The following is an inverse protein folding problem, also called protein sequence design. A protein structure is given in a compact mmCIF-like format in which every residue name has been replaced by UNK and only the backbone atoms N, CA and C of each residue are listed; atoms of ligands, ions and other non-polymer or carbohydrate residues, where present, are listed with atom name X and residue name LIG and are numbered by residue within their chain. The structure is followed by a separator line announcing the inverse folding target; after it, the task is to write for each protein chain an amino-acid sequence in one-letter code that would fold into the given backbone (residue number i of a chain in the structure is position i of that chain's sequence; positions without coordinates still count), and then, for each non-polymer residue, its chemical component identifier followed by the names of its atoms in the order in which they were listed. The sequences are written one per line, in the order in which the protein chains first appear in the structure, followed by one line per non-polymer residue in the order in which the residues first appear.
data_IF_496476675956
#
_entry.id   IF_496476675956
#
_cell.length_a   1.000
_cell.length_b   1.000
_cell.length_c   1.000
_cell.angle_alpha   90.00
_cell.angle_beta   90.00
_cell.angle_gamma   90.00
#
_symmetry.space_group_name_H-M   'P 1'
#
loop_
_entity.id
_entity.type
_entity.pdbx_description
1 polymer ?
#
# COMPACT_ATOMS: atom_id res chain seq x y z
N UNK A 1 91.29 -33.87 2.66
CA UNK A 1 90.79 -33.11 1.51
C UNK A 1 89.58 -33.55 1.74
N UNK A 2 88.24 -32.59 2.07
CA UNK A 2 86.82 -33.39 1.73
C UNK A 2 86.31 -32.58 1.18
N UNK A 3 85.41 -32.47 0.31
CA UNK A 3 84.70 -31.28 -0.56
C UNK A 3 83.39 -31.75 -0.18
N UNK A 4 82.81 -30.97 0.52
CA UNK A 4 80.97 -30.57 0.75
C UNK A 4 80.47 -30.39 -0.39
N UNK A 5 79.19 -30.99 -0.95
CA UNK A 5 78.78 -30.70 -1.86
C UNK A 5 76.91 -30.47 -1.17
N UNK A 6 77.28 -28.89 -1.41
CA UNK A 6 75.77 -28.68 -1.40
C UNK A 6 74.67 -29.02 -2.01
N UNK A 7 73.79 -29.55 -1.39
CA UNK A 7 72.19 -29.77 -1.84
C UNK A 7 70.70 -29.01 -2.02
N UNK A 8 71.13 -28.03 -2.82
CA UNK A 8 69.78 -27.04 -2.55
C UNK A 8 68.37 -28.12 -2.83
N UNK A 9 67.82 -27.91 -1.75
CA UNK A 9 66.00 -28.08 -1.75
C UNK A 9 65.76 -27.08 -2.14
N UNK A 10 64.78 -27.72 -3.42
CA UNK A 10 63.92 -26.33 -3.99
C UNK A 10 62.79 -26.67 -3.50
N UNK A 11 61.78 -26.23 -2.43
CA UNK A 11 60.69 -26.08 -1.72
C UNK A 11 59.49 -25.61 -2.83
N UNK A 12 59.54 -25.93 -3.60
CA UNK A 12 57.89 -25.62 -4.18
C UNK A 12 56.96 -25.17 -3.35
N UNK A 13 56.98 -24.19 -3.18
CA UNK A 13 55.20 -23.44 -2.54
C UNK A 13 54.43 -23.73 -3.94
N UNK A 14 53.69 -24.66 -3.88
CA UNK A 14 52.21 -24.70 -4.47
C UNK A 14 51.36 -24.06 -3.28
N UNK A 15 51.58 -22.73 -4.05
CA UNK A 15 49.85 -21.69 -3.72
C UNK A 15 48.84 -22.24 -4.39
N UNK A 16 48.17 -22.85 -3.75
CA UNK A 16 46.73 -23.73 -4.46
C UNK A 16 46.02 -22.47 -4.09
N UNK A 17 45.60 -21.73 -5.19
CA UNK A 17 45.00 -20.65 -4.91
C UNK A 17 43.26 -20.50 -5.30
N UNK A 18 42.56 -21.25 -4.45
CA UNK A 18 41.12 -21.35 -3.74
C UNK A 18 40.66 -19.53 -4.09
N UNK A 19 40.20 -20.01 -5.66
CA UNK A 19 38.84 -18.95 -5.89
C UNK A 19 37.75 -19.10 -5.12
N UNK A 20 37.61 -18.18 -4.52
CA UNK A 20 36.08 -18.36 -4.07
C UNK A 20 35.48 -17.93 -5.36
N UNK A 21 34.79 -18.79 -5.85
CA UNK A 21 33.06 -18.63 -6.08
C UNK A 21 32.48 -18.37 -5.30
N UNK A 22 32.27 -17.20 -5.49
CA UNK A 22 31.17 -16.35 -4.16
C UNK A 22 29.94 -16.73 -5.16
N UNK A 23 29.55 -17.42 -4.32
CA UNK A 23 28.10 -17.60 -4.94
C UNK A 23 27.28 -16.14 -4.65
N UNK A 24 26.97 -15.54 -5.78
CA UNK A 24 26.09 -14.91 -5.68
C UNK A 24 24.56 -15.50 -5.75
N UNK A 25 24.36 -14.89 -4.48
CA UNK A 25 22.99 -15.18 -3.93
C UNK A 25 21.85 -14.64 -4.80
N UNK A 26 21.46 -15.86 -5.37
CA UNK A 26 19.88 -15.21 -6.09
C UNK A 26 18.92 -14.19 -5.65
N UNK A 27 19.11 -13.15 -6.57
CA UNK A 27 18.32 -11.66 -6.33
C UNK A 27 16.27 -12.13 -5.91
N UNK A 28 16.42 -11.40 -4.94
CA UNK A 28 14.63 -12.07 -4.04
C UNK A 28 13.84 -11.45 -4.73
N UNK A 29 12.90 -12.06 -4.97
CA UNK A 29 11.48 -11.96 -5.53
C UNK A 29 10.99 -11.06 -4.16
N UNK A 30 10.15 -9.79 -4.81
CA UNK A 30 10.25 -8.58 -3.95
C UNK A 30 8.24 -8.40 -4.42
N UNK A 31 7.66 -8.42 -3.43
CA UNK A 31 6.50 -8.33 -3.30
C UNK A 31 6.53 -6.65 -2.54
N UNK A 32 5.96 -5.70 -3.21
CA UNK A 32 5.11 -4.27 -2.53
C UNK A 32 3.48 -4.38 -2.34
N UNK A 33 2.96 -3.87 -1.32
CA UNK A 33 1.68 -4.49 -1.12
C UNK A 33 1.14 -2.88 -0.87
N UNK A 34 0.64 -1.98 -1.35
CA UNK A 34 0.08 -0.66 -0.91
C UNK A 34 -1.39 -0.86 -0.67
N UNK A 35 -1.72 -0.07 0.40
CA UNK A 35 -3.05 -0.20 1.17
C UNK A 35 -3.25 1.40 1.04
N UNK A 36 -4.85 1.39 0.38
CA UNK A 36 -5.13 3.10 0.29
C UNK A 36 -5.74 3.46 1.64
N UNK A 37 -5.59 4.92 1.98
CA UNK A 37 -6.01 5.26 3.71
C UNK A 37 -6.09 4.24 4.85
N UNK A 38 -5.01 3.60 4.53
CA UNK A 38 -5.03 2.68 5.85
C UNK A 38 -4.26 3.65 7.55
N UNK A 39 -4.67 3.82 7.87
CA UNK A 39 -3.90 4.33 9.26
C UNK A 39 -3.74 3.10 10.20
N UNK A 40 -3.09 3.85 11.33
CA UNK A 40 -2.79 2.93 12.25
C UNK A 40 -3.43 2.06 13.23
N UNK A 41 -5.21 1.91 12.57
CA UNK A 41 -5.74 0.85 13.22
C UNK A 41 -5.22 -0.32 12.92
N UNK A 42 -4.21 -1.25 12.82
CA UNK A 42 -3.39 -2.12 13.10
C UNK A 42 -3.06 -2.84 14.16
N UNK A 43 -2.95 -3.92 14.48
CA UNK A 43 -2.52 -4.80 15.84
C UNK A 43 -1.20 -4.13 16.09
N UNK A 44 -0.36 -4.59 15.00
CA UNK A 44 0.96 -4.04 15.60
C UNK A 44 1.47 -3.49 15.80
N UNK A 45 0.36 -1.80 15.64
CA UNK A 45 0.75 -0.12 15.79
C UNK A 45 -0.64 0.14 17.18
N UNK A 46 -1.15 -0.76 17.11
CA UNK A 46 -1.61 -0.70 18.69
C UNK A 46 -2.86 0.63 18.45
N UNK A 47 -3.32 0.80 17.41
CA UNK A 47 -4.22 2.51 17.06
C UNK A 47 -5.73 2.09 17.52
N UNK A 48 -6.00 0.69 17.21
CA UNK A 48 -7.53 0.34 17.70
C UNK A 48 -7.50 -0.41 18.58
N UNK A 49 -8.08 -0.61 19.62
CA UNK A 49 -8.18 -1.64 20.43
C UNK A 49 -9.25 -2.97 19.91
N UNK A 50 -9.81 -3.19 18.77
CA UNK A 50 -10.09 -3.71 18.00
C UNK A 50 -10.22 -3.87 16.63
N UNK A 51 -9.39 -3.35 16.53
CA UNK A 51 -8.53 -4.18 15.04
C UNK A 51 -7.83 -5.68 14.79
N UNK A 52 -8.61 -5.96 13.59
CA UNK A 52 -8.22 -7.36 13.70
C UNK A 52 -7.07 -7.61 12.35
N UNK A 53 -6.18 -7.53 12.58
CA UNK A 53 -5.06 -7.75 11.05
C UNK A 53 -4.01 -8.58 11.57
N UNK A 54 -4.68 -9.82 11.39
CA UNK A 54 -3.40 -11.15 12.09
C UNK A 54 -2.27 -11.52 10.94
N UNK A 55 -2.98 -10.99 10.03
CA UNK A 55 -1.75 -11.36 8.71
C UNK A 55 -0.51 -10.48 8.72
N UNK A 56 -1.17 -8.95 8.84
CA UNK A 56 -0.09 -7.85 8.92
C UNK A 56 0.54 -8.13 10.00
N UNK A 57 0.15 -8.04 11.45
CA UNK A 57 0.92 -8.74 12.71
C UNK A 57 1.93 -9.26 12.46
N UNK A 58 1.50 -10.65 12.07
CA UNK A 58 2.13 -12.10 11.71
C UNK A 58 3.47 -11.55 10.72
N UNK A 59 3.45 -10.42 9.56
CA UNK A 59 4.90 -9.65 9.00
C UNK A 59 5.45 -9.13 9.41
N UNK A 60 5.19 -8.12 10.39
CA UNK A 60 5.78 -7.24 11.66
C UNK A 60 6.33 -8.12 12.46
N UNK A 61 5.86 -9.45 13.07
CA UNK A 61 6.62 -10.02 14.01
C UNK A 61 7.92 -10.69 13.45
N UNK A 62 8.11 -11.01 11.88
CA UNK A 62 9.21 -11.86 11.41
C UNK A 62 10.31 -10.68 10.51
N UNK A 63 9.47 -9.49 10.69
CA UNK A 63 10.11 -8.37 9.56
C UNK A 63 10.74 -7.23 10.45
N UNK A 64 11.05 -6.25 9.74
CA UNK A 64 10.98 -4.57 10.52
C UNK A 64 10.08 -4.22 10.14
N UNK A 65 9.11 -3.50 11.53
CA UNK A 65 8.09 -2.45 11.68
C UNK A 65 8.89 -0.90 11.61
N UNK A 66 8.53 -0.49 10.53
CA UNK A 66 8.05 0.77 10.86
C UNK A 66 7.39 1.80 11.64
N UNK A 67 7.30 2.02 12.96
CA UNK A 67 6.38 2.39 13.43
C UNK A 67 5.84 4.01 13.38
N UNK A 68 6.92 4.82 13.18
CA UNK A 68 7.15 5.84 12.62
C UNK A 68 6.75 6.30 10.50
N UNK A 69 6.52 5.48 10.24
CA UNK A 69 6.54 6.10 9.12
C UNK A 69 5.63 7.10 8.72
N UNK A 70 5.70 7.63 7.69
CA UNK A 70 5.04 8.94 7.18
C UNK A 70 4.87 8.97 5.88
N UNK A 71 3.55 9.41 4.99
CA UNK A 71 3.55 9.46 3.66
C UNK A 71 3.89 10.98 3.68
N UNK A 72 4.43 11.10 1.65
CA UNK A 72 5.15 12.53 1.20
C UNK A 72 3.76 13.55 1.38
N UNK A 73 2.29 13.11 1.21
CA UNK A 73 1.56 13.77 1.02
C UNK A 73 0.57 12.89 1.17
N UNK A 74 -0.89 13.51 2.39
CA UNK A 74 -1.99 12.55 2.70
C UNK A 74 -3.06 12.56 1.44
N UNK A 75 -2.72 12.41 0.16
CA UNK A 75 -3.57 12.61 -0.96
C UNK A 75 -3.32 11.53 -1.60
N UNK A 76 -3.95 10.47 -2.51
CA UNK A 76 -3.58 8.95 -3.15
C UNK A 76 -2.77 9.44 -4.21
N UNK A 77 -2.95 10.73 -5.08
CA UNK A 77 -1.75 10.71 -6.02
C UNK A 77 -0.58 11.22 -5.66
N UNK A 78 -0.37 12.26 -5.01
CA UNK A 78 0.77 13.01 -4.47
C UNK A 78 1.83 11.92 -4.11
N UNK A 79 1.40 11.29 -2.75
CA UNK A 79 1.61 9.72 -2.28
C UNK A 79 2.48 8.68 -3.26
N UNK A 80 1.02 8.61 -3.73
CA UNK A 80 1.44 7.35 -4.86
C UNK A 80 2.55 7.71 -5.83
N UNK A 81 2.73 8.69 -6.44
CA UNK A 81 3.90 9.30 -7.32
C UNK A 81 5.17 9.30 -6.52
N UNK A 82 5.40 9.80 -5.17
CA UNK A 82 6.73 9.64 -4.29
C UNK A 82 6.67 8.35 -3.88
N UNK A 83 5.82 7.48 -4.30
CA UNK A 83 6.51 6.20 -3.71
C UNK A 83 7.32 5.47 -5.18
N UNK A 84 6.30 5.68 -6.08
CA UNK A 84 6.60 5.12 -7.70
C UNK A 84 8.20 5.89 -8.27
N UNK A 85 8.06 7.48 -7.83
CA UNK A 85 8.77 7.70 -8.70
C UNK A 85 10.16 8.47 -7.79
N UNK A 86 10.26 7.95 -6.27
CA UNK A 86 11.26 8.66 -5.47
C UNK A 86 10.91 10.03 -5.19
N UNK A 87 10.39 10.74 -5.51
CA UNK A 87 10.24 12.06 -5.88
C UNK A 87 8.93 12.93 -5.18
N UNK A 88 9.77 14.17 -4.13
CA UNK A 88 8.43 14.52 -3.21
C UNK A 88 7.21 15.32 -4.41
N UNK A 89 6.87 15.59 -3.43
CA UNK A 89 5.65 16.32 -4.07
C UNK A 89 5.80 17.95 -4.59
N UNK A 90 6.96 18.55 -3.25
CA UNK A 90 7.39 20.17 -3.86
C UNK A 90 8.54 19.96 -4.74
N UNK A 91 9.03 19.21 -5.48
CA UNK A 91 9.97 18.65 -6.60
C UNK A 91 9.09 18.33 -7.95
N UNK A 92 8.33 17.36 -7.42
CA UNK A 92 7.55 16.53 -8.68
C UNK A 92 6.29 18.04 -9.31
N UNK A 93 5.67 18.76 -8.45
CA UNK A 93 4.54 19.60 -8.63
C UNK A 93 3.22 18.93 -8.51
N UNK A 94 3.33 17.48 -8.17
CA UNK A 94 2.24 16.97 -8.12
C UNK A 94 2.24 16.77 -6.63
N UNK A 95 0.65 18.02 -5.97
CA UNK A 95 0.01 17.86 -5.25
C UNK A 95 -1.23 17.79 -4.98
N UNK A 96 -2.42 17.23 -5.68
CA UNK A 96 -3.80 16.49 -5.91
C UNK A 96 -3.78 15.56 -6.78
N UNK A 97 -5.12 15.29 -6.93
CA UNK A 97 -5.12 14.23 -7.66
C UNK A 97 -5.09 14.09 -9.21
N UNK A 98 -4.37 15.62 -10.10
CA UNK A 98 -4.25 15.60 -11.33
C UNK A 98 -2.98 16.72 -10.70
N UNK A 99 -2.29 16.73 -11.66
CA UNK A 99 -2.25 15.65 -13.22
C UNK A 99 -1.86 14.29 -13.00
N UNK A 100 -1.50 13.23 -14.29
CA UNK A 100 -1.29 12.06 -13.91
C UNK A 100 0.32 12.61 -14.24
N UNK A 101 1.07 11.60 -12.88
CA UNK A 101 2.30 11.80 -12.78
C UNK A 101 2.92 11.45 -14.32
N UNK A 102 3.22 10.85 -15.03
CA UNK A 102 3.79 10.01 -16.92
C UNK A 102 3.62 11.91 -17.54
N UNK A 103 2.72 12.30 -17.25
CA UNK A 103 2.34 13.85 -18.25
C UNK A 103 3.45 14.92 -17.58
N UNK A 104 3.71 14.81 -15.87
CA UNK A 104 4.26 15.60 -15.71
C UNK A 104 6.02 16.14 -15.91
N UNK A 105 6.12 17.32 -16.94
CA UNK A 105 7.51 17.43 -17.39
C UNK A 105 8.80 17.25 -15.97
N UNK A 106 8.63 17.53 -14.72
CA UNK A 106 9.33 17.07 -13.84
C UNK A 106 9.94 15.60 -13.49
N UNK A 107 9.03 14.99 -14.47
CA UNK A 107 8.98 13.55 -13.57
C UNK A 107 9.54 12.65 -14.97
N UNK A 108 9.59 13.46 -16.32
CA UNK A 108 9.86 12.41 -17.53
C UNK A 108 11.39 11.75 -17.47
N UNK A 109 12.48 12.57 -16.73
CA UNK A 109 13.49 11.76 -16.83
C UNK A 109 13.64 10.62 -15.74
N UNK A 110 12.74 10.54 -14.53
CA UNK A 110 12.76 10.12 -13.52
C UNK A 110 12.52 8.22 -13.92
N UNK A 111 13.12 7.76 -13.18
CA UNK A 111 13.09 6.01 -13.69
C UNK A 111 12.45 5.98 -12.10
N UNK A 112 11.09 4.92 -12.59
CA UNK A 112 10.21 4.69 -11.97
C UNK A 112 10.63 3.47 -11.38
N UNK A 113 10.06 2.86 -10.17
CA UNK A 113 10.22 1.98 -9.38
C UNK A 113 10.46 0.57 -10.03
N UNK A 114 8.85 0.59 -10.42
CA UNK A 114 9.10 -0.89 -11.89
C UNK A 114 9.93 -0.75 -12.94
N UNK A 115 10.20 0.12 -13.45
CA UNK A 115 11.36 0.38 -14.49
C UNK A 115 12.72 -0.07 -13.66
N UNK A 116 13.13 -0.03 -12.44
CA UNK A 116 14.03 0.34 -12.05
C UNK A 116 14.86 -1.87 -11.74
N UNK A 117 13.89 -2.16 -11.24
CA UNK A 117 13.27 -3.70 -11.13
C UNK A 117 13.35 -4.58 -12.56
N UNK A 118 12.49 -3.59 -13.77
CA UNK A 118 12.81 -4.48 -15.18
C UNK A 118 14.32 -4.30 -15.37
N UNK A 119 15.47 -2.84 -15.31
CA UNK A 119 16.35 -2.72 -15.71
C UNK A 119 17.27 -3.40 -15.29
N UNK A 120 16.63 -3.77 -13.67
CA UNK A 120 17.60 -4.93 -12.76
C UNK A 120 17.47 -6.66 -13.21
N UNK A 121 16.47 -6.88 -14.15
CA UNK A 121 16.40 -8.27 -14.91
C UNK A 121 15.05 -8.69 -13.80
N UNK A 122 14.43 -8.04 -13.21
CA UNK A 122 13.25 -8.44 -12.58
C UNK A 122 12.04 -8.86 -13.89
N UNK A 123 11.20 -9.71 -13.49
CA UNK A 123 10.03 -9.46 -14.27
C UNK A 123 9.42 -8.89 -13.43
N UNK A 124 8.19 -7.47 -14.03
CA UNK A 124 7.41 -6.84 -13.24
C UNK A 124 5.76 -6.88 -13.51
N UNK A 125 5.20 -6.97 -12.57
CA UNK A 125 3.91 -7.18 -12.09
C UNK A 125 2.92 -6.26 -11.74
N UNK A 126 1.56 -6.08 -11.85
CA UNK A 126 0.66 -5.07 -11.15
C UNK A 126 -0.59 -5.40 -10.75
N UNK A 127 -1.34 -5.32 -9.68
CA UNK A 127 -3.07 -5.49 -10.08
C UNK A 127 -3.39 -4.44 -8.60
N UNK A 128 -4.71 -3.88 -9.04
CA UNK A 128 -5.20 -3.08 -7.94
C UNK A 128 -4.33 -1.29 -8.28
N UNK A 129 -4.64 -1.04 -7.24
CA UNK A 129 -4.44 0.48 -7.17
C UNK A 129 -3.11 0.70 -6.57
N UNK A 130 -2.56 1.18 -7.11
CA UNK A 130 -1.07 1.20 -7.75
C UNK A 130 -0.94 2.64 -8.22
N UNK A 131 -1.17 3.14 -9.24
CA UNK A 131 -1.32 4.12 -9.46
C UNK A 131 -3.10 4.95 -8.93
N UNK A 132 -2.85 6.35 -9.03
CA UNK A 132 -4.30 6.97 -9.15
C UNK A 132 -4.97 6.97 -10.14
N UNK A 133 -6.79 6.61 -10.09
CA UNK A 133 -6.90 6.16 -11.21
C UNK A 133 -6.84 5.05 -12.42
N UNK A 134 -7.39 5.42 -13.27
CA UNK A 134 -7.48 3.89 -13.78
C UNK A 134 -6.17 3.49 -15.28
N UNK A 135 -5.56 4.51 -15.12
CA UNK A 135 -3.93 4.66 -15.99
C UNK A 135 -2.83 4.36 -15.32
N UNK A 136 -1.96 3.54 -15.61
CA UNK A 136 -0.37 3.08 -15.65
C UNK A 136 0.70 3.98 -16.57
N UNK A 137 1.73 4.51 -16.28
CA UNK A 137 2.36 4.72 -17.23
C UNK A 137 3.16 3.77 -18.01
N UNK A 138 3.15 4.23 -19.33
CA UNK A 138 3.39 2.95 -20.15
C UNK A 138 4.96 2.38 -20.19
N UNK A 139 4.68 1.79 -20.15
CA UNK A 139 6.12 0.51 -19.95
C UNK A 139 6.49 0.41 -18.67
N UNK A 140 6.00 0.67 -17.20
CA UNK A 140 6.38 0.61 -15.80
C UNK A 140 6.17 -1.04 -15.65
N UNK A 141 5.07 -2.02 -16.30
CA UNK A 141 5.12 -3.11 -16.22
C UNK A 141 5.05 -4.51 -16.66
N UNK A 142 5.69 -5.47 -17.06
CA UNK A 142 5.45 -6.50 -17.93
C UNK A 142 4.29 -6.90 -17.88
N UNK A 143 3.22 -7.49 -16.86
CA UNK A 143 1.64 -7.90 -16.98
C UNK A 143 1.22 -7.00 -15.77
N UNK A 144 -0.07 -6.80 -16.30
CA UNK A 144 -1.07 -6.13 -15.22
C UNK A 144 -2.30 -7.17 -15.21
N UNK A 145 -2.32 -6.97 -14.04
CA UNK A 145 -3.98 -7.93 -13.59
C UNK A 145 -5.13 -7.23 -13.96
N UNK A 146 -6.19 -7.95 -13.42
CA UNK A 146 -7.44 -7.28 -13.46
C UNK A 146 -7.98 -5.59 -13.34
N UNK A 147 -8.67 -4.90 -14.22
CA UNK A 147 -8.29 -3.99 -14.17
C UNK A 147 -9.23 -3.44 -13.25
N UNK A 148 -9.39 -2.13 -12.53
CA UNK A 148 -9.77 -1.59 -11.19
C UNK A 148 -11.31 -0.73 -12.37
N UNK A 149 -11.95 -1.96 -12.80
CA UNK A 149 -13.16 -1.29 -13.70
C UNK A 149 -14.24 -2.52 -13.76
N UNK A 150 -13.88 -3.63 -13.16
CA UNK A 150 -14.59 -4.70 -12.96
C UNK A 150 -15.31 -4.92 -11.64
N UNK A 151 -15.14 -3.42 -10.75
CA UNK A 151 -15.76 -2.93 -9.08
C UNK A 151 -16.71 -3.71 -9.38
N UNK A 152 -17.29 -4.71 -8.18
CA UNK A 152 -18.35 -4.14 -7.97
C UNK A 152 -19.41 -3.19 -8.04
N UNK A 153 -20.67 -2.75 -8.85
CA UNK A 153 -21.19 -1.46 -8.95
C UNK A 153 -22.29 -1.68 -7.65
N UNK A 154 -21.69 -0.96 -6.68
CA UNK A 154 -23.31 -0.62 -5.82
C UNK A 154 -24.21 0.04 -6.15
N UNK A 155 -25.28 0.12 -6.45
CA UNK A 155 -26.22 0.46 -7.70
C UNK A 155 -26.90 1.44 -6.49
N UNK A 156 -26.77 0.76 -5.16
CA UNK A 156 -27.81 1.81 -4.07
C UNK A 156 -26.77 1.87 -2.99
N UNK A 157 -26.90 3.07 -2.59
CA UNK A 157 -25.83 3.72 -1.64
C UNK A 157 -26.74 3.16 -0.18
N UNK A 158 -26.05 2.63 0.44
CA UNK A 158 -26.43 2.47 2.04
C UNK A 158 -27.00 3.60 3.26
N UNK A 159 -26.29 5.20 2.47
CA UNK A 159 -26.51 5.81 3.72
C UNK A 159 -26.34 7.18 2.62
N UNK A 160 -27.86 7.18 2.10
CA UNK A 160 -28.46 8.51 1.14
C UNK A 160 -28.45 9.58 1.49
N UNK A 161 -28.12 9.86 2.82
CA UNK A 161 -27.95 10.94 3.39
C UNK A 161 -26.24 11.69 3.19
N UNK A 162 -25.68 11.01 2.94
CA UNK A 162 -24.47 10.95 2.20
C UNK A 162 -23.97 12.25 1.38
N UNK A 163 -24.79 12.11 0.56
CA UNK A 163 -25.06 12.84 -0.50
C UNK A 163 -24.76 13.70 -1.22
N UNK A 164 -25.28 14.42 -0.49
CA UNK A 164 -25.14 16.04 -0.28
C UNK A 164 -23.64 16.64 0.39
N UNK A 165 -23.00 17.08 -0.40
CA UNK A 165 -21.34 18.04 -0.39
C UNK A 165 -20.26 16.69 -0.36
N UNK A 166 -20.01 14.97 -0.38
CA UNK A 166 -19.56 14.26 -0.63
C UNK A 166 -19.29 13.72 -1.74
N UNK A 167 -20.07 14.37 -2.94
CA UNK A 167 -19.78 13.59 -4.04
C UNK A 167 -19.84 12.20 -4.35
N UNK A 168 -20.91 11.76 -3.63
CA UNK A 168 -21.34 10.42 -3.76
C UNK A 168 -19.72 9.37 -3.44
N UNK A 169 -18.79 9.95 -2.82
CA UNK A 169 -17.70 8.65 -2.06
C UNK A 169 -17.84 8.20 -0.78
N UNK A 170 -18.62 8.96 -0.15
CA UNK A 170 -18.72 8.04 1.19
C UNK A 170 -20.12 7.98 1.46
N UNK A 171 -19.84 6.26 2.04
CA UNK A 171 -20.75 5.59 2.24
C UNK A 171 -20.04 4.46 2.83
N UNK A 172 -21.05 3.90 4.01
CA UNK A 172 -20.58 2.65 4.19
C UNK A 172 -21.32 1.53 5.00
N UNK A 173 -20.63 0.52 5.45
CA UNK A 173 -21.81 -0.82 5.86
C UNK A 173 -21.27 -1.94 5.12
N UNK A 174 -21.69 -2.90 5.67
CA UNK A 174 -21.78 -4.76 5.46
C UNK A 174 -22.70 -4.48 3.57
N UNK A 175 -22.38 -5.58 2.77
CA UNK A 175 -22.45 -5.83 2.11
C UNK A 175 -22.91 -7.03 1.34
N UNK A 176 -24.20 -7.53 0.97
CA UNK A 176 -24.22 -9.27 0.70
C UNK A 176 -24.34 -9.64 -0.50
N UNK A 177 -22.62 -9.31 -1.29
CA UNK A 177 -22.27 -9.59 -2.37
C UNK A 177 -21.33 -10.47 -1.86
N UNK A 178 -21.18 -11.64 -2.70
CA UNK A 178 -20.11 -12.94 -2.57
C UNK A 178 -18.98 -12.02 -2.58
N UNK A 179 -17.66 -12.49 -1.59
CA UNK A 179 -16.12 -12.09 -1.42
C UNK A 179 -15.75 -11.84 -2.91
N UNK A 180 -16.02 -13.09 -3.59
CA UNK A 180 -15.00 -13.09 -4.78
C UNK A 180 -15.21 -11.87 -5.70
N UNK A 181 -16.35 -11.09 -5.05
CA UNK A 181 -16.57 -9.87 -6.53
C UNK A 181 -15.83 -8.33 -6.28
N UNK A 182 -15.85 -8.75 -5.21
CA UNK A 182 -14.63 -7.77 -4.11
C UNK A 182 -13.73 -7.26 -4.97
N UNK A 183 -13.34 -5.88 -5.53
CA UNK A 183 -11.83 -5.88 -6.37
C UNK A 183 -10.76 -6.25 -5.45
N UNK A 184 -10.03 -5.98 -4.34
CA UNK A 184 -8.93 -6.37 -3.24
C UNK A 184 -9.09 -8.36 -3.23
N UNK A 185 -10.17 -8.78 -3.30
CA UNK A 185 -10.22 -10.01 -3.28
C UNK A 185 -9.30 -10.69 -5.21
N UNK A 186 -10.46 -9.87 -5.74
CA UNK A 186 -9.62 -10.49 -7.55
C UNK A 186 -8.46 -9.78 -7.37
N UNK A 187 -7.85 -8.47 -7.06
CA UNK A 187 -6.90 -8.38 -6.73
C UNK A 187 -5.67 -9.43 -6.19
N UNK A 188 -5.83 -9.71 -4.93
CA UNK A 188 -5.00 -10.61 -4.45
C UNK A 188 -5.01 -12.08 -4.68
N UNK A 189 -6.10 -12.64 -5.21
CA UNK A 189 -6.25 -14.06 -6.09
C UNK A 189 -5.40 -14.13 -7.03
N UNK A 190 -5.58 -12.74 -8.16
CA UNK A 190 -4.78 -12.77 -8.91
C UNK A 190 -3.43 -13.19 -9.17
N UNK A 191 -2.38 -11.89 -8.00
CA UNK A 191 -1.40 -11.92 -7.45
C UNK A 191 -0.52 -13.06 -6.64
N UNK A 192 -1.42 -13.72 -5.84
CA UNK A 192 -1.23 -15.34 -5.69
C UNK A 192 -0.88 -15.94 -6.88
N UNK A 193 -2.07 -16.42 -7.91
CA UNK A 193 -1.43 -16.85 -9.25
C UNK A 193 -0.45 -16.74 -9.74
N UNK A 194 0.13 -15.27 -9.78
CA UNK A 194 1.50 -15.25 -10.46
C UNK A 194 2.42 -16.02 -9.52
N UNK A 195 2.38 -15.15 -8.24
CA UNK A 195 3.36 -15.97 -7.13
C UNK A 195 3.44 -17.35 -7.46
N UNK A 196 1.85 -18.25 -7.27
CA UNK A 196 2.43 -19.71 -7.73
C UNK A 196 3.11 -20.33 -8.94
N UNK A 197 2.61 -19.50 -9.87
CA UNK A 197 3.37 -19.84 -11.12
C UNK A 197 4.95 -20.00 -11.55
N UNK A 198 5.63 -19.39 -10.28
CA UNK A 198 7.08 -19.79 -10.15
C UNK A 198 7.94 -19.57 -11.53
N UNK A 199 8.65 -18.31 -11.78
CA UNK A 199 9.46 -18.19 -12.35
C UNK A 199 11.32 -18.41 -11.97
N UNK A 200 11.71 -18.62 -13.39
CA UNK A 200 13.05 -18.94 -12.68
C UNK A 200 13.96 -17.41 -12.66
N UNK A 201 13.34 -16.47 -13.14
CA UNK A 201 13.42 -15.30 -13.19
C UNK A 201 12.70 -14.52 -11.66
N UNK A 202 13.50 -13.49 -11.08
CA UNK A 202 13.23 -12.51 -10.41
C UNK A 202 12.32 -11.67 -10.24
N UNK A 203 10.91 -11.79 -9.88
CA UNK A 203 10.31 -10.85 -10.07
C UNK A 203 9.79 -9.55 -8.79
N UNK A 204 9.46 -8.71 -9.57
CA UNK A 204 8.56 -7.66 -8.58
C UNK A 204 7.34 -7.65 -9.02
N UNK A 205 6.59 -7.53 -7.75
CA UNK A 205 4.77 -7.07 -8.19
C UNK A 205 4.38 -6.68 -7.22
N UNK A 206 3.69 -4.83 -7.88
CA UNK A 206 3.48 -3.97 -7.28
C UNK A 206 2.07 -4.30 -6.95
N UNK A 207 1.01 -4.87 -5.57
CA UNK A 207 -0.47 -4.91 -5.35
C UNK A 207 -1.11 -3.74 -4.75
N UNK A 208 -2.01 -3.23 -5.27
CA UNK A 208 -2.69 -1.82 -4.35
C UNK A 208 -3.88 -2.49 -3.91
N UNK A 209 -4.22 -2.84 -2.57
CA UNK A 209 -5.55 -2.76 -2.10
C UNK A 209 -6.27 -1.11 -1.74
N UNK A 210 -7.21 -1.51 -2.28
CA UNK A 210 -8.35 -0.20 -2.35
C UNK A 210 -8.83 0.08 -0.99
N UNK A 211 -9.71 -0.85 -0.16
CA UNK A 211 -9.83 -0.75 1.52
C UNK A 211 -8.95 -0.75 1.71
N UNK A 212 -8.87 0.40 3.07
CA UNK A 212 -9.91 0.87 3.71
C UNK A 212 -10.69 2.28 3.00
N UNK A 213 -9.89 2.88 1.81
CA UNK A 213 -10.45 3.88 1.15
C UNK A 213 -11.81 3.59 1.03
N UNK A 214 -12.59 5.08 1.36
CA UNK A 214 -14.18 5.27 1.22
C UNK A 214 -14.40 4.70 -0.33
N UNK A 215 -16.01 3.81 -0.45
CA UNK A 215 -16.75 4.27 0.53
C UNK A 215 -16.15 2.56 1.22
N UNK A 216 -16.23 2.34 2.73
CA UNK A 216 -16.14 1.35 3.24
C UNK A 216 -17.17 0.25 3.50
N UNK A 217 -16.97 -0.50 2.41
CA UNK A 217 -17.75 -1.92 2.20
C UNK A 217 -17.20 -2.91 2.28
N UNK A 218 -17.70 -3.60 2.84
CA UNK A 218 -16.90 -5.13 3.09
C UNK A 218 -18.05 -6.12 3.08
N UNK A 219 -17.60 -7.46 2.57
CA UNK A 219 -18.90 -8.48 3.13
C UNK A 219 -19.78 -8.29 3.99
N UNK A 220 -20.83 -8.27 4.42
CA UNK A 220 -21.29 -8.47 5.77
C UNK A 220 -21.05 -9.36 6.84
N UNK A 221 -20.51 -10.55 6.12
CA UNK A 221 -20.10 -11.42 7.29
C UNK A 221 -19.31 -10.87 7.83
N UNK A 222 -18.12 -10.12 7.62
CA UNK A 222 -16.88 -9.62 8.21
C UNK A 222 -17.53 -8.52 9.12
N UNK A 223 -18.33 -7.68 7.91
CA UNK A 223 -19.19 -6.78 9.05
C UNK A 223 -19.42 -6.80 10.34
N UNK A 224 -20.14 -7.94 10.13
CA UNK A 224 -20.97 -8.50 11.51
C UNK A 224 -19.79 -9.11 12.41
N UNK A 225 -18.83 -9.40 12.57
CA UNK A 225 -17.97 -9.80 13.38
C UNK A 225 -17.82 -8.84 14.18
N UNK A 226 -18.07 -7.60 13.82
CA UNK A 226 -17.85 -6.43 14.95
C UNK A 226 -19.18 -5.98 15.32
N UNK A 227 -19.79 -5.80 16.33
CA UNK A 227 -21.44 -5.56 16.54
C UNK A 227 -21.11 -4.54 16.84
N UNK A 228 -21.91 -3.43 16.47
CA UNK A 228 -22.02 -1.70 16.57
C UNK A 228 -22.27 -1.25 17.86
N UNK A 229 -22.56 -2.29 18.65
CA UNK A 229 -22.89 -1.68 19.88
C UNK A 229 -21.45 -1.61 20.90
N UNK A 230 -20.78 -2.76 20.72
CA UNK A 230 -19.54 -3.11 21.24
C UNK A 230 -18.05 -2.24 20.35
N UNK A 231 -18.62 -1.09 19.67
CA UNK A 231 -17.35 -0.47 19.36
C UNK A 231 -17.18 0.59 19.94
N UNK A 232 -15.96 0.32 20.66
CA UNK A 232 -15.27 1.70 21.07
C UNK A 232 -15.05 2.98 20.04
N UNK A 233 -15.59 3.95 20.25
CA UNK A 233 -15.21 5.22 19.61
C UNK A 233 -13.81 6.01 20.26
N UNK A 234 -12.70 5.97 18.87
CA UNK A 234 -11.87 7.18 19.13
C UNK A 234 -11.77 8.04 19.97
N UNK A 235 -10.92 8.49 20.75
CA UNK A 235 -10.54 9.60 22.07
C UNK A 235 -10.97 10.89 21.25
N UNK A 236 -11.66 11.77 21.49
CA UNK A 236 -11.68 13.06 20.74
C UNK A 236 -11.90 14.37 21.65
N UNK A 237 -10.88 15.30 21.63
CA UNK A 237 -10.55 16.02 22.57
C UNK A 237 -10.77 17.34 22.60
N UNK A 238 -11.79 18.11 23.11
CA UNK A 238 -12.19 19.36 23.32
C UNK A 238 -11.34 20.30 22.80
N UNK A 239 -11.81 21.26 21.70
CA UNK A 239 -10.39 21.94 21.80
C UNK A 239 -9.38 21.59 20.91
N UNK A 240 -8.95 20.26 20.50
CA UNK A 240 -8.02 19.97 20.07
C UNK A 240 -7.33 20.77 18.84
N UNK A 241 -8.07 21.44 18.57
CA UNK A 241 -7.49 22.13 17.25
C UNK A 241 -7.53 23.85 17.24
N UNK A 242 -7.55 24.44 18.75
CA UNK A 242 -7.76 25.89 19.09
C UNK A 242 -6.15 26.57 18.95
N UNK A 243 -5.40 25.67 18.53
CA UNK A 243 -4.13 26.23 18.79
C UNK A 243 -3.24 25.89 17.35
N UNK A 244 -4.19 25.86 16.11
CA UNK A 244 -4.03 25.45 14.98
C UNK A 244 -4.51 26.98 13.88
N UNK A 245 -3.49 27.18 13.31
CA UNK A 245 -3.72 28.63 12.70
C UNK A 245 -5.00 28.71 11.62
N UNK A 246 -5.59 29.32 11.34
CA UNK A 246 -6.71 29.58 10.79
C UNK A 246 -7.24 28.92 9.26
N UNK A 247 -6.14 28.66 8.37
CA UNK A 247 -5.51 28.04 7.02
C UNK A 247 -5.58 26.63 7.76
N UNK A 248 -5.06 26.02 8.38
CA UNK A 248 -5.16 24.71 8.40
C UNK A 248 -6.18 24.31 9.04
N UNK A 249 -7.61 24.92 9.83
CA UNK A 249 -9.06 24.83 10.59
C UNK A 249 -9.78 25.17 8.63
N UNK A 250 -9.28 25.98 7.99
CA UNK A 250 -10.22 25.90 6.67
C UNK A 250 -10.13 24.76 5.79
N UNK A 251 -8.79 24.22 5.85
CA UNK A 251 -8.45 22.72 5.08
C UNK A 251 -9.20 21.82 5.26
N UNK A 252 -9.45 21.37 6.81
CA UNK A 252 -10.46 20.44 7.54
C UNK A 252 -11.82 20.81 6.96
N UNK A 253 -12.08 21.76 6.62
CA UNK A 253 -13.87 22.40 6.48
C UNK A 253 -14.01 21.34 4.55
N UNK A 254 -13.41 20.56 3.93
CA UNK A 254 -13.09 19.85 2.98
C UNK A 254 -14.30 19.70 1.98
N UNK A 255 -14.93 20.08 0.99
CA UNK A 255 -16.52 19.88 0.59
C UNK A 255 -16.53 18.18 0.68
N UNK A 256 -15.46 17.29 0.57
CA UNK A 256 -15.51 15.94 -0.20
C UNK A 256 -15.60 14.61 1.24
N UNK A 257 -15.64 15.40 2.25
CA UNK A 257 -16.60 14.24 3.67
C UNK A 257 -17.52 15.07 4.39
N UNK A 258 -18.13 14.15 4.71
CA UNK A 258 -19.00 14.70 6.04
C UNK A 258 -18.54 15.46 7.15
N UNK A 259 -18.65 16.65 8.25
CA UNK A 259 -18.06 16.86 9.26
C UNK A 259 -18.71 15.69 10.44
N UNK A 260 -17.27 15.70 11.35
CA UNK A 260 -17.73 14.91 11.91
C UNK A 260 -18.95 15.38 12.64
N UNK A 261 -19.31 16.52 12.97
CA UNK A 261 -20.64 16.58 13.70
C UNK A 261 -21.96 15.55 13.53
N UNK A 262 -21.69 15.74 12.07
CA UNK A 262 -22.66 14.87 11.10
C UNK A 262 -22.36 13.65 11.65
N UNK A 263 -21.57 12.81 11.71
CA UNK A 263 -21.21 11.38 12.62
C UNK A 263 -21.74 11.11 13.63
N UNK A 264 -21.56 12.07 14.53
CA UNK A 264 -22.07 12.56 16.07
C UNK A 264 -23.59 12.57 15.92
N UNK A 265 -23.95 13.52 15.21
CA UNK A 265 -25.47 14.05 15.50
C UNK A 265 -26.89 12.98 14.68
N UNK A 266 -26.25 12.38 13.61
CA UNK A 266 -27.18 11.55 13.07
C UNK A 266 -27.26 9.73 13.60
N UNK A 267 -26.34 9.72 14.77
CA UNK A 267 -25.49 8.36 15.47
C UNK A 267 -24.86 7.51 14.91
N UNK A 268 -24.56 7.84 13.41
CA UNK A 268 -24.13 6.87 12.82
C UNK A 268 -22.01 6.28 12.98
N UNK A 269 -21.92 7.46 13.64
CA UNK A 269 -20.12 7.59 14.61
C UNK A 269 -19.58 5.81 14.30
N UNK A 270 -20.34 4.81 15.35
CA UNK A 270 -20.01 3.75 15.81
C UNK A 270 -20.28 2.86 14.40
N UNK A 271 -21.38 3.24 13.63
CA UNK A 271 -21.50 2.08 12.41
C UNK A 271 -19.93 2.63 11.16
N UNK A 272 -19.99 3.74 11.48
CA UNK A 272 -18.57 4.43 10.58
C UNK A 272 -17.28 3.80 10.80
N UNK A 273 -17.25 3.44 11.91
CA UNK A 273 -15.55 3.23 12.98
C UNK A 273 -15.68 1.45 12.54
N UNK A 274 -17.26 0.75 12.66
CA UNK A 274 -17.24 -0.93 12.40
C UNK A 274 -17.04 -0.83 10.93
N UNK A 275 -17.34 -0.36 10.05
CA UNK A 275 -16.87 -0.30 8.81
C UNK A 275 -15.69 -0.20 7.96
N UNK A 276 -15.18 0.89 8.89
CA UNK A 276 -13.45 1.14 8.62
C UNK A 276 -12.42 -0.38 8.86
N UNK A 277 -12.89 -0.62 10.59
CA UNK A 277 -12.64 -1.76 11.02
C UNK A 277 -12.81 -2.93 9.96
N UNK A 278 -13.78 -3.31 9.65
CA UNK A 278 -14.16 -4.40 8.48
C UNK A 278 -13.84 -4.55 7.30
N UNK A 279 -12.79 -3.00 7.12
CA UNK A 279 -12.29 -2.65 5.76
C UNK A 279 -10.55 -3.05 6.02
N UNK A 280 -10.31 -2.96 7.46
CA UNK A 280 -9.29 -3.65 7.65
C UNK A 280 -8.71 -5.33 7.83
#
# INVERSE_FOLDING_TARGET
MIRAKSMLVLLGLLVSSWSSVAVQAEPPNVLLIAIDDLNNWVGCLGGHPQARSPNIDRLAERGTLFSNAHCQAPICNPSRTSIMYGVRPSSSGVYMNSPKPWTVEALKSSVTLPRHFAASGYRTYTAGKIYHGSGLPPGDFDEVGPRPGQRLRIDERLIPETRDGAKGLWDFGGQSYKEELFQDYVDASWAIDVIRKRSEQPFFIAVGFYRPHVPFYSPTRVFNEIPADTIELPVVKDGDRDDLPGIATNLTKAPAAPAHSWFVESGRWKEAVQSYLACV
#
